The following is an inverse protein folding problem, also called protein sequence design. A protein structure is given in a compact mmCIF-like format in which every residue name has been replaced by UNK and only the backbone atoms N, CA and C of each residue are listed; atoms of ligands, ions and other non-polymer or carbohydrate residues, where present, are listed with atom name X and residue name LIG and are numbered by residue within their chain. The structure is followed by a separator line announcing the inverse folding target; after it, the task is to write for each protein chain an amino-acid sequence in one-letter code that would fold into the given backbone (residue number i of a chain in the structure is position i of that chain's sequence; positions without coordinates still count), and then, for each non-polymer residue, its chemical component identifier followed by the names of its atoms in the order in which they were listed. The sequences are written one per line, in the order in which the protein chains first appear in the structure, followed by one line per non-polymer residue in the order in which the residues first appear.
data_IF_265349293907
#
_entry.id   IF_265349293907
#
_cell.length_a   1.000
_cell.length_b   1.000
_cell.length_c   1.000
_cell.angle_alpha   90.00
_cell.angle_beta   90.00
_cell.angle_gamma   90.00
#
_symmetry.space_group_name_H-M   'P 1'
#
loop_
_entity.id
_entity.type
_entity.pdbx_description
1 polymer ?
#
# COMPACT_ATOMS: atom_id res chain seq x y z
N UNK A 1 10.41 24.76 18.15
CA UNK A 1 9.38 23.11 18.04
C UNK A 1 10.38 22.29 16.94
N UNK A 2 10.48 21.03 17.00
CA UNK A 2 11.17 20.37 15.36
C UNK A 2 10.22 20.64 14.65
N UNK A 3 10.21 20.75 13.60
CA UNK A 3 8.97 20.45 12.40
C UNK A 3 9.99 19.19 12.16
N UNK A 4 8.95 17.78 12.97
CA UNK A 4 8.90 16.22 12.53
C UNK A 4 8.70 16.53 10.93
N UNK A 5 9.56 15.98 10.30
CA UNK A 5 9.54 15.37 8.97
C UNK A 5 8.12 14.75 8.37
N UNK A 6 7.42 14.70 7.54
CA UNK A 6 6.24 14.08 7.16
C UNK A 6 6.52 12.81 7.31
N UNK A 7 7.79 11.70 7.23
CA UNK A 7 8.32 10.78 7.31
C UNK A 7 7.93 10.79 8.76
N UNK A 8 8.80 11.35 9.66
CA UNK A 8 8.59 10.73 11.23
C UNK A 8 6.89 10.93 11.64
N UNK A 9 5.96 11.04 10.93
CA UNK A 9 4.83 11.23 11.81
C UNK A 9 4.22 9.96 11.54
N UNK A 10 4.48 9.17 10.40
CA UNK A 10 3.83 8.09 10.26
C UNK A 10 5.41 6.66 10.58
N UNK A 11 6.35 7.09 11.20
CA UNK A 11 7.15 6.23 12.33
C UNK A 11 6.93 6.19 13.59
N UNK A 12 5.49 5.96 13.88
CA UNK A 12 5.65 5.75 15.51
C UNK A 12 5.63 4.32 15.58
N UNK A 13 6.36 4.14 16.69
CA UNK A 13 6.64 2.46 17.32
C UNK A 13 5.44 1.88 17.39
N UNK A 14 4.30 2.10 17.89
CA UNK A 14 2.97 0.98 17.73
C UNK A 14 3.02 0.62 16.02
N UNK A 15 3.70 1.01 14.76
CA UNK A 15 3.35 0.49 13.83
C UNK A 15 5.47 -0.53 13.32
N UNK A 16 5.95 -0.30 14.49
CA UNK A 16 7.38 -1.37 14.29
C UNK A 16 7.03 -2.18 13.57
N UNK A 17 6.40 -3.33 14.05
CA UNK A 17 5.83 -4.56 13.78
C UNK A 17 5.32 -5.20 12.56
N UNK A 18 4.79 -3.66 11.32
CA UNK A 18 3.94 -3.79 10.32
C UNK A 18 5.06 -3.49 9.58
N UNK A 19 5.35 -4.77 8.13
CA UNK A 19 6.40 -4.04 7.21
C UNK A 19 6.41 -3.41 6.53
N UNK A 20 7.36 -2.46 6.13
CA UNK A 20 7.54 -0.96 5.47
C UNK A 20 8.10 -1.64 4.25
N UNK A 21 6.96 -1.90 3.02
CA UNK A 21 7.75 -1.77 1.54
C UNK A 21 8.28 -0.66 0.76
N UNK A 22 9.74 -0.60 0.53
CA UNK A 22 10.32 0.49 0.04
C UNK A 22 9.69 0.70 -1.40
N UNK A 23 10.09 1.82 -2.12
CA UNK A 23 10.10 1.86 -3.80
C UNK A 23 11.75 0.86 -3.69
N UNK A 24 12.62 1.02 -3.36
CA UNK A 24 13.73 0.08 -3.63
C UNK A 24 13.63 -1.30 -3.31
N UNK A 25 13.19 -1.67 -2.77
CA UNK A 25 12.37 -3.36 -2.88
C UNK A 25 11.53 -3.76 -4.44
N UNK A 26 11.29 -2.77 -5.20
CA UNK A 26 10.36 -3.11 -6.58
C UNK A 26 12.36 -2.71 -7.33
N UNK A 27 11.84 -3.99 -8.52
CA UNK A 27 12.97 -4.11 -9.48
C UNK A 27 12.32 -2.44 -10.83
N UNK A 28 11.72 -1.74 -10.63
CA UNK A 28 11.66 -0.78 -11.28
C UNK A 28 12.43 0.16 -11.99
N UNK A 29 13.68 -0.31 -12.29
CA UNK A 29 14.49 0.19 -12.97
C UNK A 29 15.09 2.14 -13.04
N UNK A 30 15.20 2.15 -11.47
CA UNK A 30 15.38 3.75 -10.92
C UNK A 30 14.57 4.32 -11.38
N UNK A 31 12.89 3.71 -11.81
CA UNK A 31 11.99 4.90 -12.14
C UNK A 31 11.20 5.34 -10.80
N UNK A 32 10.68 7.06 -10.88
CA UNK A 32 10.25 7.37 -9.57
C UNK A 32 8.46 7.05 -9.57
N UNK A 33 8.49 5.61 -10.45
CA UNK A 33 7.18 4.94 -9.91
C UNK A 33 7.13 3.38 -10.40
N UNK A 34 6.26 2.94 -9.85
CA UNK A 34 6.26 1.28 -10.26
C UNK A 34 4.93 0.80 -10.46
N UNK A 35 4.79 0.76 -11.70
CA UNK A 35 3.22 0.59 -12.02
C UNK A 35 3.22 -1.52 -12.27
N UNK A 36 2.22 -2.03 -11.79
CA UNK A 36 1.70 -3.49 -12.11
C UNK A 36 0.58 -3.64 -11.85
N UNK A 37 0.01 -4.67 -12.81
CA UNK A 37 -1.06 -5.33 -12.76
C UNK A 37 -0.80 -6.68 -12.17
N UNK A 38 -2.16 -6.98 -11.66
CA UNK A 38 -2.04 -8.37 -11.35
C UNK A 38 -3.34 -8.70 -10.79
N UNK A 39 -3.79 -10.28 -10.88
CA UNK A 39 -4.74 -10.90 -10.77
C UNK A 39 -5.18 -11.19 -9.31
N UNK A 40 -6.05 -10.93 -8.43
CA UNK A 40 -6.40 -11.77 -7.08
C UNK A 40 -7.32 -12.68 -6.84
N UNK A 41 -6.72 -13.78 -6.34
CA UNK A 41 -7.97 -15.00 -6.36
C UNK A 41 -8.42 -14.83 -5.42
N UNK A 42 -9.42 -15.74 -5.38
CA UNK A 42 -10.46 -15.78 -4.02
C UNK A 42 -9.65 -16.29 -2.68
N UNK A 43 -9.15 -15.38 -1.22
CA UNK A 43 -8.93 -16.12 -0.30
C UNK A 43 -7.37 -15.75 -0.49
N UNK A 44 -7.18 -15.00 -1.57
CA UNK A 44 -5.61 -14.44 -1.36
C UNK A 44 -5.55 -13.12 -0.48
N UNK A 45 -5.59 -13.23 1.07
CA UNK A 45 -5.10 -12.31 1.52
C UNK A 45 -3.73 -11.90 1.51
N UNK A 46 -3.18 -10.41 1.02
CA UNK A 46 -2.81 -9.76 1.80
C UNK A 46 -2.26 -9.62 2.61
N UNK A 47 -0.98 -9.90 3.52
CA UNK A 47 -0.61 -9.56 4.60
C UNK A 47 -0.60 -7.41 5.00
N UNK A 48 -0.82 -7.42 6.08
CA UNK A 48 -0.76 -6.27 6.65
C UNK A 48 0.59 -5.38 6.54
N UNK A 49 0.74 -4.63 5.78
CA UNK A 49 2.04 -3.82 4.90
C UNK A 49 1.60 -2.26 5.55
N UNK A 50 2.96 -1.53 5.27
CA UNK A 50 2.49 0.11 4.91
C UNK A 50 3.48 0.21 3.75
N UNK A 51 3.32 1.59 3.45
CA UNK A 51 4.30 1.46 2.54
C UNK A 51 4.85 3.34 2.00
N UNK A 52 6.38 3.03 2.10
CA UNK A 52 7.07 4.20 1.78
C UNK A 52 6.69 5.76 1.12
N UNK A 53 5.97 5.08 0.34
CA UNK A 53 5.29 6.06 -0.75
C UNK A 53 3.96 5.68 -0.97
N UNK A 54 3.10 6.36 -2.12
CA UNK A 54 1.69 6.64 -1.88
C UNK A 54 1.55 5.38 -2.87
N UNK A 55 0.65 4.57 -2.50
CA UNK A 55 0.16 3.05 -3.53
C UNK A 55 -1.22 4.09 -4.23
N UNK A 56 -1.39 3.51 -5.79
CA UNK A 56 -2.81 4.01 -6.09
C UNK A 56 -2.88 2.49 -6.96
N UNK A 57 -4.28 2.19 -6.81
CA UNK A 57 -5.15 1.06 -7.34
C UNK A 57 -6.21 1.55 -7.60
N UNK A 58 -6.40 0.50 -9.06
CA UNK A 58 -7.74 0.81 -10.09
C UNK A 58 -7.67 -0.86 -10.23
N UNK A 59 -9.05 -0.88 -10.22
CA UNK A 59 -9.70 -2.03 -10.27
C UNK A 59 -10.28 -2.09 -11.84
N UNK A 60 -9.69 -2.99 -12.53
CA UNK A 60 -10.22 -3.08 -13.94
C UNK A 60 -10.68 -4.20 -14.14
N UNK A 61 -11.61 -5.00 -13.26
CA UNK A 61 -12.36 -5.89 -13.39
C UNK A 61 -13.10 -6.69 -11.93
N UNK A 62 -13.76 -6.51 -11.53
CA UNK A 62 -14.54 -7.53 -10.52
C UNK A 62 -14.66 -7.00 -9.36
N UNK A 63 -14.95 -7.26 -8.30
CA UNK A 63 -15.29 -6.74 -7.15
C UNK A 63 -14.33 -6.91 -6.16
N UNK A 64 -13.90 -6.10 -5.03
CA UNK A 64 -13.10 -6.70 -3.88
C UNK A 64 -13.01 -5.78 -2.32
N UNK A 65 -12.32 -6.12 -1.27
CA UNK A 65 -12.55 -5.66 -0.38
C UNK A 65 -10.70 -5.13 -0.18
N UNK A 66 -10.80 -3.52 0.07
CA UNK A 66 -9.54 -3.26 0.55
C UNK A 66 -9.68 -2.62 1.98
N UNK A 67 -8.45 -2.93 2.74
CA UNK A 67 -8.71 -3.06 4.59
C UNK A 67 -7.37 -1.76 4.28
N UNK A 68 -7.79 -0.39 5.07
CA UNK A 68 -6.52 0.44 4.98
C UNK A 68 -7.22 1.01 6.72
N UNK A 69 -6.10 0.92 7.26
CA UNK A 69 -5.58 1.52 8.58
C UNK A 69 -7.70 0.78 9.60
N UNK A 70 -7.27 -0.65 9.17
CA UNK A 70 -8.09 -1.61 10.15
C UNK A 70 -9.81 -0.97 9.57
N UNK A 71 -9.96 -0.23 8.61
CA UNK A 71 -11.12 0.11 8.15
C UNK A 71 -11.42 -0.41 6.59
N UNK A 72 -12.59 -1.57 6.16
CA UNK A 72 -13.33 -2.25 5.34
C UNK A 72 -13.86 -0.94 4.20
N UNK A 73 -13.08 -1.28 2.88
CA UNK A 73 -13.85 -0.60 1.64
C UNK A 73 -14.04 -1.48 0.93
N UNK A 74 -15.26 -1.55 0.51
CA UNK A 74 -16.15 -2.46 -0.94
C UNK A 74 -15.45 -1.21 -1.87
N UNK A 75 -14.75 -2.25 -2.97
CA UNK A 75 -14.76 -1.58 -4.23
C UNK A 75 -15.21 -2.63 -5.39
N UNK A 76 -15.31 -1.73 -6.65
CA UNK A 76 -15.51 -2.21 -7.78
C UNK A 76 -15.01 -1.71 -8.92
N UNK A 77 -15.23 -2.55 -9.84
CA UNK A 77 -14.38 -2.09 -10.85
C UNK A 77 -14.78 -0.58 -11.65
N UNK A 78 -13.91 0.02 -11.61
CA UNK A 78 -13.60 1.58 -11.86
C UNK A 78 -13.31 2.66 -11.25
N UNK A 79 -13.17 1.91 -10.05
CA UNK A 79 -12.63 2.82 -8.25
C UNK A 79 -10.86 2.68 -8.12
#
# INVERSE_FOLDING_TARGET
MSKLTWLEFFNREEYNTIQLLKMSDNKHGDLPVFARKYNLFPNAALLLHRHEYMQINYVCQGRGIHFINKQEFKIIKGD
#
